data_IF_465608732039
#
_entry.id   IF_465608732039
#
_cell.length_a   1.000
_cell.length_b   1.000
_cell.length_c   1.000
_cell.angle_alpha   90.00
_cell.angle_beta   90.00
_cell.angle_gamma   90.00
#
_symmetry.space_group_name_H-M   'P 1'
#
loop_
_entity.id
_entity.type
_entity.pdbx_description
1 polymer ?
#
# COMPACT_ATOMS: atom_id res chain seq x y z
N UNK A 1 -9.61 -3.76 10.61
CA UNK A 1 -8.76 -4.80 10.45
C UNK A 1 -9.22 -5.07 9.27
N UNK A 2 -10.04 -5.91 8.43
CA UNK A 2 -9.70 -6.14 6.95
C UNK A 2 -8.85 -5.71 6.15
N UNK A 3 -8.70 -3.89 6.47
CA UNK A 3 -8.18 -3.13 5.01
C UNK A 3 -6.87 -3.63 5.54
N UNK A 4 -6.59 -3.69 7.08
CA UNK A 4 -5.26 -3.64 7.18
C UNK A 4 -4.65 -5.23 7.00
N UNK A 5 -5.01 -5.91 6.88
CA UNK A 5 -4.87 -7.30 6.36
C UNK A 5 -5.01 -7.40 4.85
N UNK A 6 -5.78 -7.03 4.17
CA UNK A 6 -5.47 -6.57 2.50
C UNK A 6 -4.34 -6.25 1.82
N UNK A 7 -3.48 -5.32 3.16
CA UNK A 7 -2.45 -4.51 2.80
C UNK A 7 -1.30 -5.17 2.19
N UNK A 8 -0.81 -6.09 2.92
CA UNK A 8 0.39 -7.20 2.77
C UNK A 8 -0.23 -7.85 1.38
N UNK A 9 -0.88 -8.29 0.63
CA UNK A 9 -1.50 -8.68 -1.05
C UNK A 9 -0.77 -7.55 -1.88
N UNK A 10 -1.65 -6.66 -1.56
CA UNK A 10 -1.29 -5.23 -2.80
C UNK A 10 -0.27 -4.86 -2.20
N UNK A 11 1.01 -4.63 -1.25
CA UNK A 11 1.89 -4.04 -1.12
C UNK A 11 3.04 -4.64 -1.86
N UNK A 12 2.67 -5.77 -2.61
CA UNK A 12 3.96 -6.45 -3.21
C UNK A 12 3.07 -6.72 -4.59
N UNK A 13 3.78 -5.87 -5.26
CA UNK A 13 3.30 -6.10 -6.88
C UNK A 13 3.65 -7.62 -7.63
N UNK A 14 2.95 -8.10 -8.39
CA UNK A 14 2.81 -9.19 -9.28
C UNK A 14 3.22 -8.58 -10.38
N UNK A 15 2.88 -7.61 -11.13
CA UNK A 15 3.14 -7.16 -12.30
C UNK A 15 3.88 -5.51 -12.58
N UNK A 16 4.77 -5.20 -13.34
CA UNK A 16 5.55 -4.38 -13.22
C UNK A 16 5.04 -3.60 -14.19
N UNK A 17 3.27 -3.07 -13.62
CA UNK A 17 2.04 -2.07 -13.98
C UNK A 17 2.45 -1.01 -13.02
N UNK A 18 1.84 0.29 -14.26
CA UNK A 18 1.23 1.47 -12.86
C UNK A 18 0.63 1.29 -11.95
N UNK A 19 -0.49 0.23 -12.12
CA UNK A 19 -1.62 0.17 -11.28
C UNK A 19 -1.10 -0.09 -10.40
N UNK A 20 -0.56 -1.37 -10.48
CA UNK A 20 0.26 -2.43 -9.38
C UNK A 20 1.33 -1.35 -8.45
N UNK A 21 2.39 -1.47 -8.73
CA UNK A 21 3.12 0.26 -8.54
C UNK A 21 2.32 0.92 -7.31
N UNK A 22 1.35 2.14 -8.39
CA UNK A 22 0.18 2.55 -7.47
C UNK A 22 -0.56 2.21 -6.24
N UNK A 23 -0.71 0.96 -6.69
CA UNK A 23 -1.42 0.68 -5.68
C UNK A 23 -0.25 -0.37 -3.94
N UNK A 24 0.95 -0.20 -4.62
CA UNK A 24 1.99 -0.94 -3.76
C UNK A 24 2.47 0.64 -2.86
N UNK A 25 2.36 1.67 -3.51
CA UNK A 25 2.69 2.95 -3.20
C UNK A 25 1.66 3.53 -2.00
N UNK A 26 0.51 3.13 -2.65
CA UNK A 26 -0.92 3.45 -1.64
C UNK A 26 -1.19 2.70 -0.55
N UNK A 27 -0.75 1.73 -0.51
CA UNK A 27 -0.63 0.24 0.76
C UNK A 27 0.54 0.67 1.90
N UNK A 28 1.55 0.91 1.00
CA UNK A 28 2.78 1.45 2.09
C UNK A 28 2.67 2.44 2.88
N UNK A 29 2.11 3.63 1.93
CA UNK A 29 1.82 4.93 2.83
C UNK A 29 0.40 4.76 3.43
N UNK A 30 -0.11 4.40 3.33
CA UNK A 30 -1.37 4.54 4.27
C UNK A 30 -0.97 3.35 5.45
N UNK A 31 -0.34 2.48 5.55
CA UNK A 31 0.51 1.57 6.58
C UNK A 31 1.38 2.32 7.46
N UNK A 32 2.08 3.50 7.01
CA UNK A 32 3.02 4.31 7.57
C UNK A 32 2.15 5.07 8.29
N UNK A 33 0.87 5.52 7.32
CA UNK A 33 0.05 6.49 8.62
C UNK A 33 -0.37 5.91 9.43
N UNK A 34 -1.05 4.51 9.80
CA UNK A 34 -1.60 3.77 10.63
C UNK A 34 -0.54 3.60 11.62
N UNK A 35 0.74 3.14 11.29
CA UNK A 35 1.74 3.12 12.25
C UNK A 35 1.88 4.53 12.82
N UNK A 36 1.93 5.50 12.10
CA UNK A 36 2.18 7.22 12.93
C UNK A 36 1.05 7.16 14.07
N UNK A 37 -0.12 7.23 13.39
CA UNK A 37 -1.06 7.82 13.98
C UNK A 37 -1.56 6.73 15.39
N UNK A 38 -1.12 5.77 15.11
CA UNK A 38 -1.76 4.64 16.21
C UNK A 38 -0.05 3.91 17.10
N UNK A 39 0.49 4.35 17.80
CA UNK A 39 2.30 4.00 17.93
C UNK A 39 1.71 2.29 19.00
N UNK A 40 1.03 2.38 19.59
CA UNK A 40 0.24 1.08 20.17
C UNK A 40 0.35 -0.10 19.34
N UNK A 41 -0.17 0.18 18.16
CA UNK A 41 -0.24 -0.85 17.34
C UNK A 41 1.37 -0.67 16.31
N UNK A 42 2.31 -0.32 16.43
CA UNK A 42 3.85 -0.69 16.20
C UNK A 42 4.58 -1.63 17.31
N UNK A 43 4.06 -1.09 18.63
CA UNK A 43 4.54 -1.91 20.15
C UNK A 43 4.14 -2.93 19.63
N UNK A 44 2.48 -3.56 19.15
CA UNK A 44 2.32 -4.83 19.26
C UNK A 44 3.14 -5.49 18.30
N UNK A 45 3.24 -5.04 17.49
CA UNK A 45 3.86 -5.47 15.87
C UNK A 45 5.81 -5.46 16.53
N UNK A 46 6.11 -4.91 17.08
CA UNK A 46 7.21 -5.17 17.65
C UNK A 46 7.72 -6.09 18.56
N UNK A 47 6.88 -6.44 19.38
CA UNK A 47 6.47 -7.45 20.97
C UNK A 47 6.46 -8.55 19.50
N UNK A 48 5.66 -8.77 18.58
CA UNK A 48 5.47 -10.03 17.97
C UNK A 48 6.83 -10.75 17.25
N UNK A 49 8.01 -9.24 16.39
CA UNK A 49 8.68 -9.69 15.63
C UNK A 49 10.21 -10.03 16.84
N UNK A 50 10.16 -9.44 18.03
CA UNK A 50 11.08 -9.76 19.23
C UNK A 50 11.13 -11.23 19.69
N UNK A 51 9.26 -11.82 19.67
CA UNK A 51 8.96 -13.05 20.35
C UNK A 51 9.45 -13.96 19.74
N UNK A 52 10.21 -13.66 18.02
CA UNK A 52 10.79 -14.99 17.77
C UNK A 52 9.97 -16.00 16.77
N UNK A 53 9.46 -15.34 16.21
CA UNK A 53 8.35 -16.18 14.88
C UNK A 53 8.43 -17.86 14.96
N UNK A 54 8.17 -18.22 15.91
CA UNK A 54 7.38 -19.69 16.14
C UNK A 54 5.92 -19.87 16.22
N UNK A 55 5.73 -20.70 15.01
CA UNK A 55 4.55 -20.62 15.07
C UNK A 55 3.53 -21.00 16.22
N UNK A 56 3.86 -21.63 17.01
CA UNK A 56 3.50 -21.33 18.54
C UNK A 56 3.23 -20.49 19.25
N UNK A 57 4.12 -19.46 19.66
CA UNK A 57 4.32 -17.98 20.03
C UNK A 57 3.75 -17.22 19.72
N UNK A 58 3.48 -16.91 18.43
CA UNK A 58 2.47 -16.36 17.35
C UNK A 58 1.35 -16.15 18.41
N UNK A 59 0.38 -17.36 18.67
CA UNK A 59 -0.44 -18.21 18.66
C UNK A 59 -1.02 -17.85 19.86
N UNK A 60 -0.11 -18.34 20.96
CA UNK A 60 0.03 -18.38 22.51
C UNK A 60 -0.78 -16.77 22.69
N UNK A 61 0.25 -15.76 21.88
CA UNK A 61 0.05 -14.27 22.40
C UNK A 61 -1.24 -13.81 21.84
N UNK A 62 -1.94 -14.64 20.70
CA UNK A 62 -3.20 -14.02 20.18
C UNK A 62 -4.65 -14.65 20.87
N UNK A 63 -4.24 -15.88 21.70
CA UNK A 63 -4.72 -16.60 22.65
C UNK A 63 -5.05 -15.92 23.94
N UNK A 64 -4.03 -14.91 24.28
CA UNK A 64 -4.00 -14.31 25.53
C UNK A 64 -4.70 -12.93 25.58
N UNK A 65 -5.30 -12.23 24.16
CA UNK A 65 -5.86 -11.04 23.64
C UNK A 65 -7.13 -11.47 23.52
N UNK A 66 -7.91 -11.68 24.81
CA UNK A 66 -9.46 -12.44 24.37
C UNK A 66 -10.47 -11.12 22.69
N UNK A 67 -10.19 -9.86 23.25
CA UNK A 67 -10.75 -8.93 22.13
C UNK A 67 -10.14 -9.05 21.11
N UNK A 68 -8.69 -9.02 20.79
CA UNK A 68 -8.36 -9.34 19.14
C UNK A 68 -8.82 -11.30 19.00
N UNK A 69 -9.24 -12.02 19.61
CA UNK A 69 -9.25 -13.07 19.29
C UNK A 69 -10.89 -13.25 18.91
N UNK A 70 -11.64 -12.56 19.91
CA UNK A 70 -13.10 -12.61 19.03
C UNK A 70 -13.50 -12.08 17.88
N UNK A 71 -13.25 -10.81 17.98
CA UNK A 71 -12.81 -9.72 16.48
C UNK A 71 -12.41 -10.94 15.78
N UNK A 72 -11.65 -11.49 15.76
CA UNK A 72 -10.71 -12.52 14.58
C UNK A 72 -11.64 -13.46 14.03
N UNK A 73 -12.38 -14.54 15.16
CA UNK A 73 -12.91 -15.62 15.27
C UNK A 73 -14.66 -14.89 14.68
N UNK A 74 -14.78 -13.90 15.14
CA UNK A 74 -16.42 -13.57 14.73
C UNK A 74 -16.61 -12.98 13.05
N UNK A 75 -15.47 -12.47 12.78
CA UNK A 75 -15.66 -11.82 11.25
C UNK A 75 -14.43 -12.33 9.88
N UNK A 76 -14.42 -13.56 10.36
CA UNK A 76 -13.08 -13.93 9.65
C UNK A 76 -13.48 -15.74 9.28
N UNK A 77 -14.30 -16.36 8.50
CA UNK A 77 -14.57 -17.45 8.70
C UNK A 77 -13.98 -18.31 7.49
N UNK A 78 -12.87 -17.20 6.76
CA UNK A 78 -11.65 -18.26 5.76
C UNK A 78 -10.69 -17.77 6.15
N UNK A 79 -10.67 -17.37 7.75
CA UNK A 79 -9.54 -17.54 8.24
C UNK A 79 -8.97 -19.00 8.92
N UNK A 80 -9.85 -19.62 8.77
CA UNK A 80 -9.72 -21.20 9.30
C UNK A 80 -9.74 -22.34 8.74
N UNK A 81 -9.51 -21.60 7.37
CA UNK A 81 -8.89 -22.45 5.79
C UNK A 81 -7.16 -22.01 5.63
N UNK A 82 -6.98 -21.29 6.75
CA UNK A 82 -5.34 -20.53 6.45
C UNK A 82 -3.98 -22.29 7.10
N UNK A 83 -3.80 -23.12 6.42
CA UNK A 83 -2.88 -23.18 6.93
C UNK A 83 -1.82 -22.64 7.04
N UNK A 84 -1.93 -21.10 6.81
CA UNK A 84 -0.54 -20.09 6.68
C UNK A 84 -0.72 -18.69 7.39
N UNK A 85 -1.93 -19.62 8.47
CA UNK A 85 -2.20 -18.18 9.22
C UNK A 85 -0.74 -17.59 9.95
N UNK A 86 0.40 -18.59 10.06
CA UNK A 86 1.88 -17.70 10.66
C UNK A 86 2.77 -17.04 9.92
N UNK A 87 2.10 -17.03 8.40
CA UNK A 87 3.02 -16.80 7.21
C UNK A 87 1.91 -15.04 6.85
N UNK A 88 0.76 -15.33 7.27
CA UNK A 88 -0.22 -14.06 7.04
C UNK A 88 0.52 -13.11 8.06
N UNK A 89 1.04 -13.57 9.50
CA UNK A 89 1.05 -12.34 10.11
C UNK A 89 2.38 -12.24 10.38
N UNK A 90 3.48 -13.06 9.74
CA UNK A 90 5.02 -12.38 8.94
C UNK A 90 4.75 -11.45 8.05
N UNK A 91 3.77 -11.12 7.10
CA UNK A 91 3.87 -10.38 6.01
C UNK A 91 3.31 -9.29 6.53
N UNK A 92 2.53 -9.14 7.58
CA UNK A 92 1.43 -7.96 8.12
C UNK A 92 2.69 -7.31 9.05
N UNK A 93 3.30 -8.45 9.91
CA UNK A 93 4.57 -7.79 10.87
C UNK A 93 5.65 -6.45 10.08
N UNK A 94 6.67 -7.91 8.78
CA UNK A 94 7.12 -7.26 7.53
C UNK A 94 6.68 -6.36 7.00
N UNK A 95 5.59 -5.63 6.60
CA UNK A 95 4.93 -4.64 6.32
C UNK A 95 4.79 -3.19 7.20
N UNK A 96 4.70 -3.49 8.34
CA UNK A 96 4.56 -2.40 9.54
C UNK A 96 6.23 -2.15 10.28
N UNK A 97 7.16 -2.97 9.09
CA UNK A 97 8.66 -2.63 9.41
C UNK A 97 8.87 -1.53 8.87
N UNK A 98 9.28 -0.09 9.88
CA UNK A 98 9.50 1.17 9.08
C UNK A 98 10.64 1.18 8.10
N UNK A 99 11.44 0.27 8.42
CA UNK A 99 12.81 0.73 7.50
C UNK A 99 12.03 -0.07 5.46
N UNK A 100 11.26 -1.32 6.11
CA UNK A 100 10.66 -2.15 4.74
C UNK A 100 9.83 -1.25 4.04
N UNK A 101 9.11 -0.19 4.76
CA UNK A 101 8.15 0.50 4.11
C UNK A 101 8.84 1.42 3.57
N UNK A 102 9.63 1.78 4.25
CA UNK A 102 10.25 3.31 3.48
C UNK A 102 11.45 2.69 2.01
N UNK A 103 11.45 1.93 2.15
CA UNK A 103 12.29 1.06 0.70
C UNK A 103 11.36 0.89 0.12
N UNK A 104 9.95 0.05 0.05
CA UNK A 104 9.17 0.39 -0.47
C UNK A 104 8.85 1.03 -1.65
N UNK A 105 8.46 2.30 -0.27
CA UNK A 105 7.66 3.69 -0.83
C UNK A 105 8.95 4.23 -1.58
N UNK A 106 10.24 4.79 -1.48
CA UNK A 106 10.99 4.83 -2.35
C UNK A 106 11.00 3.91 -3.32
N UNK A 107 11.00 2.69 -3.38
CA UNK A 107 10.96 2.18 -5.07
C UNK A 107 9.75 2.21 -5.76
N UNK A 108 8.68 1.94 -5.26
CA UNK A 108 7.74 2.62 -5.73
C UNK A 108 7.71 3.87 -6.53
N UNK A 109 7.95 4.83 -6.14
CA UNK A 109 8.17 6.40 -6.56
C UNK A 109 9.00 6.27 -7.66
N UNK A 110 10.35 5.30 -7.28
CA UNK A 110 11.48 5.38 -9.19
C UNK A 110 10.06 4.39 -10.08
N UNK A 111 9.38 3.54 -9.77
CA UNK A 111 9.37 2.51 -10.47
C UNK A 111 7.59 3.39 -11.13
N UNK A 112 7.20 4.21 -10.29
CA UNK A 112 6.18 5.43 -10.85
C UNK A 112 6.47 6.25 -12.31
N UNK A 113 7.93 6.85 -11.40
CA UNK A 113 8.63 7.32 -12.26
C UNK A 113 9.00 7.00 -13.60
N UNK A 114 9.51 6.08 -13.83
CA UNK A 114 10.07 5.07 -14.75
C UNK A 114 8.62 4.86 -15.78
N UNK A 115 7.39 4.98 -14.99
CA UNK A 115 6.58 4.39 -15.78
C UNK A 115 5.52 5.85 -16.97
N UNK A 116 6.05 6.68 -16.16
CA UNK A 116 5.62 7.98 -16.35
C UNK A 116 6.39 8.83 -17.46
N UNK A 117 5.26 9.00 -18.77
CA UNK A 117 5.93 9.26 -19.79
C UNK A 117 6.30 11.11 -20.14
N UNK A 118 7.18 11.40 -21.00
CA UNK A 118 7.52 12.90 -20.78
C UNK A 118 6.37 14.05 -21.04
N UNK A 119 4.82 13.46 -21.49
CA UNK A 119 3.60 14.13 -21.62
C UNK A 119 3.03 13.99 -20.53
N UNK A 120 3.55 13.73 -19.60
CA UNK A 120 2.53 13.37 -17.95
C UNK A 120 2.09 12.05 -17.74
N UNK A 121 1.77 11.55 -19.29
CA UNK A 121 0.95 10.33 -19.00
C UNK A 121 1.26 9.04 -18.27
N UNK A 122 0.60 8.06 -17.27
CA UNK A 122 1.27 6.93 -16.77
C UNK A 122 1.03 5.85 -17.92
N UNK A 123 2.00 5.11 -18.48
CA UNK A 123 1.50 3.62 -19.70
C UNK A 123 1.63 2.57 -18.82
N UNK A 124 0.83 1.69 -19.09
CA UNK A 124 0.49 0.39 -18.52
C UNK A 124 2.25 -0.43 -18.72
N UNK A 125 2.57 -0.47 -19.06
CA UNK A 125 4.24 -0.59 -18.73
C UNK A 125 5.47 0.39 -19.62
N UNK A 126 6.39 -0.16 -18.89
CA UNK A 126 7.71 0.80 -19.45
C UNK A 126 7.61 0.80 -20.79
N UNK A 127 7.66 2.07 -21.75
CA UNK A 127 8.18 2.27 -22.85
C UNK A 127 6.94 2.26 -23.70
N UNK A 128 5.65 1.79 -23.32
CA UNK A 128 4.64 1.77 -23.76
C UNK A 128 4.17 3.37 -24.40
N UNK A 129 3.14 3.46 -24.66
CA UNK A 129 2.18 5.05 -25.06
C UNK A 129 1.95 5.16 -24.08
N UNK A 130 1.54 6.56 -23.29
CA UNK A 130 0.63 6.95 -22.49
C UNK A 130 -0.98 6.56 -22.87
N UNK A 131 -1.32 6.18 -21.25
CA UNK A 131 -2.71 5.74 -21.27
C UNK A 131 -3.38 6.82 -20.29
N UNK A 132 -4.68 7.55 -21.38
CA UNK A 132 -5.38 8.07 -20.06
C UNK A 132 -6.34 6.84 -19.12
N UNK A 133 -6.82 6.13 -18.96
CA UNK A 133 -7.41 5.31 -18.18
C UNK A 133 -6.04 5.00 -16.66
N UNK A 134 -4.93 4.54 -17.28
CA UNK A 134 -4.02 4.54 -16.41
C UNK A 134 -3.58 5.68 -15.27
N UNK A 135 -3.88 6.97 -15.92
CA UNK A 135 -3.08 8.20 -15.80
C UNK A 135 -3.93 8.40 -14.77
N UNK A 136 -5.99 8.48 -15.04
CA UNK A 136 -7.14 8.73 -13.70
C UNK A 136 -6.63 7.65 -13.03
N UNK A 137 -6.62 6.48 -12.83
CA UNK A 137 -6.91 5.41 -11.91
C UNK A 137 -5.21 5.63 -10.77
N UNK A 138 -3.89 6.30 -11.65
CA UNK A 138 -3.08 6.10 -10.56
C UNK A 138 -3.18 7.65 -10.24
N UNK A 139 -3.97 8.70 -10.82
CA UNK A 139 -3.88 10.13 -10.10
C UNK A 139 -5.46 10.01 -9.08
N UNK A 140 -6.18 8.98 -9.01
CA UNK A 140 -7.17 8.81 -8.16
C UNK A 140 -6.97 8.20 -7.03
N UNK A 141 -5.75 7.63 -7.04
CA UNK A 141 -5.36 6.63 -5.68
C UNK A 141 -4.43 7.63 -5.13
N UNK A 142 -3.41 8.45 -5.65
CA UNK A 142 -2.47 9.60 -5.17
C UNK A 142 -3.37 10.67 -4.02
N UNK A 143 -4.66 10.90 -4.82
CA UNK A 143 -5.40 12.11 -4.70
C UNK A 143 -6.38 11.61 -3.51
N UNK A 144 -7.08 10.29 -3.68
CA UNK A 144 -7.53 9.66 -2.24
C UNK A 144 -6.70 9.40 -0.95
N UNK A 145 -5.36 8.75 -1.37
CA UNK A 145 -4.29 8.92 -0.40
C UNK A 145 -4.30 10.06 0.50
N UNK A 146 -3.87 11.17 -0.49
CA UNK A 146 -3.45 12.58 0.65
C UNK A 146 -4.75 13.15 1.31
N UNK A 147 -6.58 12.20 0.62
CA UNK A 147 -7.26 13.22 1.83
C UNK A 147 -7.36 12.01 2.91
N UNK A 148 -7.21 10.86 2.89
CA UNK A 148 -7.32 10.17 4.05
C UNK A 148 -6.23 9.85 4.90
N UNK A 149 -4.94 10.35 4.35
CA UNK A 149 -3.91 10.62 5.44
C UNK A 149 -3.64 12.63 5.50
N UNK A 150 -4.01 13.40 5.34
CA UNK A 150 -4.19 14.48 5.37
C UNK A 150 -2.28 14.89 5.54
N UNK A 151 -2.09 14.11 4.54
CA UNK A 151 -0.70 14.28 4.01
C UNK A 151 0.06 15.18 2.60
N UNK A 152 1.17 15.63 2.81
CA UNK A 152 0.91 15.87 1.15
C UNK A 152 1.88 14.34 0.72
N UNK A 153 2.06 14.29 -0.29
CA UNK A 153 2.68 13.00 -1.29
C UNK A 153 4.06 13.24 -1.19
N UNK A 154 5.07 12.64 -0.83
CA UNK A 154 6.27 12.17 -1.18
C UNK A 154 6.98 13.51 -2.02
N UNK A 155 8.18 14.18 -1.19
CA UNK A 155 8.22 15.29 -2.50
C UNK A 155 8.94 15.12 -3.95
N UNK A 156 8.65 13.98 -4.00
CA UNK A 156 9.53 13.01 -4.99
C UNK A 156 8.14 12.57 -6.17
N UNK A 157 7.26 12.37 -5.93
CA UNK A 157 5.35 12.50 -6.26
C UNK A 157 5.02 13.60 -7.00
N UNK A 158 5.13 14.96 -6.10
CA UNK A 158 4.46 16.45 -6.41
C UNK A 158 4.70 16.33 -7.67
N UNK A 159 6.00 16.23 -8.46
CA UNK A 159 6.48 16.59 -9.80
C UNK A 159 5.64 15.72 -10.89
N UNK A 160 5.16 14.29 -10.76
CA UNK A 160 4.60 13.29 -11.29
C UNK A 160 2.88 13.68 -11.52
N UNK A 161 2.42 13.71 -10.37
CA UNK A 161 1.32 14.52 -9.97
C UNK A 161 1.27 15.45 -10.86
N UNK A 162 2.01 16.74 -10.57
CA UNK A 162 1.81 18.05 -11.08
C UNK A 162 1.52 17.69 -12.98
N UNK A 163 2.49 16.86 -13.47
CA UNK A 163 2.36 16.38 -14.65
C UNK A 163 1.03 15.43 -15.39
N UNK A 164 0.92 14.59 -14.12
CA UNK A 164 -0.25 14.02 -14.49
C UNK A 164 -2.17 14.80 -14.52
N UNK A 165 -1.72 15.76 -14.06
CA UNK A 165 -3.12 16.68 -13.90
C UNK A 165 -2.56 17.48 -14.80
N UNK A 166 -1.78 18.13 -15.55
CA UNK A 166 -1.63 18.91 -16.58
C UNK A 166 -1.85 17.74 -18.13
N UNK A 167 -1.19 16.55 -18.28
CA UNK A 167 -1.98 15.95 -19.14
C UNK A 167 -3.47 15.58 -19.28
N UNK A 168 -4.05 15.34 -18.05
CA UNK A 168 -5.69 14.91 -17.97
C UNK A 168 -6.42 16.09 -18.13
N UNK A 169 -5.94 17.83 -17.79
CA UNK A 169 -6.48 18.86 -18.35
C UNK A 169 -6.52 19.05 -19.70
N UNK A 170 -4.92 18.61 -20.91
CA UNK A 170 -4.89 18.87 -21.96
C UNK A 170 -5.89 17.71 -22.35
N UNK A 171 -5.85 16.74 -22.20
CA UNK A 171 -7.15 15.68 -22.66
C UNK A 171 -8.47 16.28 -22.72
N UNK A 172 -8.68 16.55 -21.64
CA UNK A 172 -10.25 16.63 -21.31
C UNK A 172 -10.58 18.24 -21.83
N UNK A 173 -9.66 19.55 -22.44
CA UNK A 173 -9.61 20.28 -22.95
C UNK A 173 -10.22 19.40 -24.63
N UNK A 174 -9.01 18.78 -25.24
CA UNK A 174 -9.50 18.29 -26.43
C UNK A 174 -10.91 17.20 -26.46
N UNK A 175 -11.34 16.75 -26.09
CA UNK A 175 -12.64 16.30 -25.86
C UNK A 175 -13.82 17.37 -25.74
N UNK A 176 -13.60 18.33 -25.48
CA UNK A 176 -14.57 19.75 -25.19
C UNK A 176 -14.77 20.73 -26.59
N UNK A 177 -13.52 20.39 -28.03
CA UNK A 177 -13.23 20.84 -29.32
C UNK A 177 -14.90 20.14 -29.80
#
# INVERSE_FOLDING_TARGET
>A
WYAVQALPVVAYPQNEDALSWATAYYAHSLAAFIVKENPRIKQVFDSWKAQGGTKETFMSNLHKNQELKNILLAETPWLTEATNEAEQKQRIATLFDLNTMNSQLAVSVEKLGELQNADGAWSWYKGMQGSRYVTTQVMEMLVRLNALTHQDADSRMQPMIQKGFEYLGKQAAEEYK
#
